data_IF_725259365928
#
_entry.id   IF_725259365928
#
_cell.length_a   1.000
_cell.length_b   1.000
_cell.length_c   1.000
_cell.angle_alpha   90.00
_cell.angle_beta   90.00
_cell.angle_gamma   90.00
#
_symmetry.space_group_name_H-M   'P 1'
#
loop_
_entity.id
_entity.type
_entity.pdbx_description
1 polymer ?
#
# COMPACT_ATOMS: atom_id res chain seq x y z
N UNK A 1 -49.63 -1.35 33.93
CA UNK A 1 -48.99 -1.04 32.78
C UNK A 1 -47.81 -0.35 32.46
N UNK A 2 -47.46 -1.53 31.70
CA UNK A 2 -45.53 -1.59 31.68
C UNK A 2 -45.37 -1.25 30.12
N UNK A 3 -44.60 -0.13 30.28
CA UNK A 3 -44.32 1.13 28.84
C UNK A 3 -43.10 -0.12 28.35
N UNK A 4 -42.96 -1.11 27.55
CA UNK A 4 -41.61 -1.47 26.59
C UNK A 4 -40.94 -0.58 25.68
N UNK A 5 -40.15 0.28 25.84
CA UNK A 5 -39.42 0.69 24.92
C UNK A 5 -38.64 0.21 24.18
N UNK A 6 -39.10 -0.30 22.99
CA UNK A 6 -38.24 -0.72 21.87
C UNK A 6 -36.84 -0.24 21.29
N UNK A 7 -35.52 -0.55 21.58
CA UNK A 7 -34.30 0.65 21.23
C UNK A 7 -34.57 0.86 19.65
N UNK A 8 -34.35 1.78 19.08
CA UNK A 8 -33.97 2.44 17.67
C UNK A 8 -33.09 2.03 17.43
N UNK A 9 -33.24 0.98 16.52
CA UNK A 9 -32.08 0.09 15.73
C UNK A 9 -31.34 1.23 14.59
N UNK A 10 -30.44 1.55 14.95
CA UNK A 10 -29.40 2.67 14.01
C UNK A 10 -29.01 1.95 12.68
N UNK A 11 -30.51 2.06 11.54
CA UNK A 11 -30.24 1.82 10.50
C UNK A 11 -29.27 2.80 9.97
N UNK A 12 -27.99 3.18 9.89
CA UNK A 12 -26.75 3.51 9.45
C UNK A 12 -25.57 2.84 8.50
N UNK A 13 -25.44 1.45 9.80
CA UNK A 13 -23.74 1.11 9.03
C UNK A 13 -24.17 0.37 7.58
N UNK A 14 -25.93 0.01 7.13
CA UNK A 14 -25.92 -1.31 5.84
C UNK A 14 -26.22 -0.43 5.11
N UNK A 15 -26.28 1.06 4.57
CA UNK A 15 -26.33 1.81 3.77
C UNK A 15 -24.63 2.35 3.25
N UNK A 16 -23.93 2.58 4.65
CA UNK A 16 -22.74 3.14 3.68
C UNK A 16 -22.01 1.44 3.30
N UNK A 17 -22.37 0.54 4.33
CA UNK A 17 -21.95 -1.19 3.54
C UNK A 17 -22.34 -1.33 2.01
N UNK A 18 -23.92 -0.94 1.63
CA UNK A 18 -24.26 -1.32 0.96
C UNK A 18 -23.78 -0.14 -0.68
N UNK A 19 -23.77 1.16 0.29
CA UNK A 19 -22.83 1.88 -1.01
C UNK A 19 -21.01 1.35 -1.54
N UNK A 20 -20.67 0.63 -0.18
CA UNK A 20 -19.60 0.11 -1.11
C UNK A 20 -19.40 -0.90 -1.59
N UNK A 21 -20.54 -2.03 -1.52
CA UNK A 21 -20.51 -2.98 -2.06
C UNK A 21 -21.38 -2.72 -3.86
N UNK A 22 -22.04 -2.01 -4.16
CA UNK A 22 -22.29 -1.04 -5.24
C UNK A 22 -20.97 -0.31 -6.16
N UNK A 23 -20.35 -0.16 -5.07
CA UNK A 23 -19.43 0.79 -5.61
C UNK A 23 -18.37 -0.78 -6.26
N UNK A 24 -17.47 -1.44 -5.40
CA UNK A 24 -17.29 -2.86 -5.87
C UNK A 24 -17.80 -3.39 -6.96
N UNK A 25 -19.43 -3.46 -7.20
CA UNK A 25 -20.38 -4.06 -7.72
C UNK A 25 -20.14 -3.51 -9.63
N UNK A 26 -19.70 -2.35 -9.44
CA UNK A 26 -19.67 -1.34 -10.69
C UNK A 26 -18.35 -1.60 -11.06
N UNK A 27 -17.48 -1.57 -10.05
CA UNK A 27 -15.35 -2.14 -10.54
C UNK A 27 -16.08 -3.09 -11.38
N UNK A 28 -16.53 -4.09 -10.88
CA UNK A 28 -16.42 -5.87 -11.53
C UNK A 28 -17.42 -5.61 -12.30
N UNK A 29 -18.47 -4.82 -12.99
CA UNK A 29 -19.12 -4.71 -14.24
C UNK A 29 -18.49 -4.44 -15.16
N UNK A 30 -17.57 -3.03 -14.82
CA UNK A 30 -16.86 -2.43 -15.60
C UNK A 30 -15.78 -3.28 -16.10
N UNK A 31 -14.92 -3.98 -15.48
CA UNK A 31 -13.89 -4.63 -16.18
C UNK A 31 -14.61 -6.07 -16.84
N UNK A 32 -15.71 -6.39 -16.47
CA UNK A 32 -16.35 -7.68 -17.41
C UNK A 32 -16.83 -7.39 -18.46
N UNK A 33 -17.10 -5.86 -19.13
CA UNK A 33 -17.51 -5.30 -20.22
C UNK A 33 -16.46 -4.85 -21.23
N UNK A 34 -15.00 -5.37 -20.51
CA UNK A 34 -14.02 -4.83 -21.47
C UNK A 34 -13.29 -6.25 -22.17
N UNK A 35 -13.63 -7.60 -22.22
CA UNK A 35 -13.57 -8.45 -23.10
C UNK A 35 -11.97 -8.46 -22.77
N UNK A 36 -11.50 -8.32 -21.78
CA UNK A 36 -9.87 -8.60 -21.10
C UNK A 36 -10.05 -10.38 -20.32
N UNK A 37 -8.59 -11.21 -20.94
CA UNK A 37 -8.83 -12.39 -20.44
C UNK A 37 -8.96 -12.13 -18.48
N UNK A 38 -10.15 -12.17 -18.38
CA UNK A 38 -10.43 -11.80 -16.70
C UNK A 38 -10.05 -12.93 -16.10
N UNK A 39 -9.19 -14.28 -16.40
CA UNK A 39 -8.81 -15.47 -15.27
C UNK A 39 -7.43 -14.75 -15.55
N UNK A 40 -6.82 -14.40 -16.45
CA UNK A 40 -4.72 -13.86 -16.27
C UNK A 40 -5.36 -12.64 -15.14
N UNK A 41 -5.97 -11.62 -15.43
CA UNK A 41 -5.84 -9.79 -15.39
C UNK A 41 -6.87 -9.89 -14.07
N UNK A 42 -7.93 -10.80 -13.76
CA UNK A 42 -8.77 -10.45 -13.24
C UNK A 42 -8.35 -11.35 -11.37
N UNK A 43 -7.93 -12.30 -11.27
CA UNK A 43 -7.07 -12.80 -10.24
C UNK A 43 -6.50 -11.60 -9.10
N UNK A 44 -5.81 -10.81 -9.32
CA UNK A 44 -5.10 -9.96 -8.18
C UNK A 44 -6.47 -9.09 -7.64
N UNK A 45 -7.99 -9.18 -7.99
CA UNK A 45 -8.92 -8.17 -7.93
C UNK A 45 -9.48 -9.11 -6.89
N UNK A 46 -9.17 -10.11 -6.47
CA UNK A 46 -9.79 -11.21 -5.45
C UNK A 46 -9.57 -11.24 -4.27
N UNK A 47 -7.97 -10.58 -4.37
CA UNK A 47 -6.76 -10.35 -3.13
C UNK A 47 -6.98 -8.54 -3.02
N UNK A 48 -7.19 -7.97 -4.00
CA UNK A 48 -7.62 -6.26 -3.71
C UNK A 48 -9.10 -6.16 -2.95
N UNK A 49 -10.17 -6.74 -3.28
CA UNK A 49 -11.50 -6.46 -3.13
C UNK A 49 -11.66 -7.04 -1.60
N UNK A 50 -11.08 -7.98 -0.61
CA UNK A 50 -11.30 -8.48 0.59
C UNK A 50 -10.28 -7.51 1.28
N UNK A 51 -9.04 -6.99 0.80
CA UNK A 51 -8.36 -5.95 1.40
C UNK A 51 -8.80 -4.80 1.67
N UNK A 52 -9.38 -4.49 0.48
CA UNK A 52 -11.01 -2.88 0.81
C UNK A 52 -11.83 -2.68 1.45
N UNK A 53 -12.45 -4.14 1.90
CA UNK A 53 -13.21 -4.29 2.64
C UNK A 53 -12.87 -4.26 4.18
N UNK A 54 -11.92 -5.23 3.90
CA UNK A 54 -11.39 -5.26 5.64
C UNK A 54 -10.84 -3.47 5.97
N UNK A 55 -10.46 -2.77 4.65
CA UNK A 55 -10.31 -1.76 5.24
C UNK A 55 -10.96 -0.92 5.59
N UNK A 56 -12.58 -0.83 4.86
CA UNK A 56 -13.48 -0.01 4.98
C UNK A 56 -14.10 0.00 6.57
N UNK A 57 -13.88 -1.58 6.76
CA UNK A 57 -14.43 -2.23 8.30
C UNK A 57 -13.56 -1.68 9.31
N UNK A 58 -12.46 -1.36 9.11
CA UNK A 58 -11.40 -0.64 9.84
C UNK A 58 -11.43 0.57 9.88
N UNK A 59 -11.96 1.50 8.89
CA UNK A 59 -12.45 2.76 9.56
C UNK A 59 -13.64 3.14 10.03
N UNK A 60 -14.68 2.25 9.78
CA UNK A 60 -15.83 1.95 10.70
C UNK A 60 -16.03 1.81 12.39
N UNK A 61 -14.80 0.74 12.46
CA UNK A 61 -14.12 0.48 13.39
C UNK A 61 -13.66 1.11 14.98
N UNK A 62 -13.89 1.04 15.96
CA UNK A 62 -13.08 2.01 16.73
C UNK A 62 -12.00 1.43 17.54
N UNK A 63 -11.22 2.85 18.05
CA UNK A 63 -10.33 1.53 18.94
C UNK A 63 -9.14 0.61 18.54
N UNK A 64 -8.45 -0.20 18.89
CA UNK A 64 -7.23 -0.93 18.90
C UNK A 64 -7.74 -1.61 17.81
N UNK A 65 -8.52 -2.02 18.18
CA UNK A 65 -9.24 -3.12 16.37
C UNK A 65 -9.57 -2.34 15.61
N UNK A 66 -9.98 -1.65 15.37
CA UNK A 66 -9.87 -0.48 13.68
C UNK A 66 -8.45 0.26 13.34
N UNK A 67 -7.47 0.16 14.10
CA UNK A 67 -6.54 0.46 13.68
C UNK A 67 -5.70 -0.95 13.21
N UNK A 68 -5.68 -2.30 14.12
CA UNK A 68 -5.09 -3.46 13.57
C UNK A 68 -5.70 -3.82 11.77
N UNK A 69 -7.08 -3.62 12.14
CA UNK A 69 -7.85 -3.73 10.95
C UNK A 69 -7.35 -2.93 9.51
N UNK A 70 -7.11 -2.08 10.00
CA UNK A 70 -6.46 -0.59 8.81
C UNK A 70 -5.14 -1.26 8.31
N UNK A 71 -4.33 -1.39 9.50
CA UNK A 71 -3.15 -1.69 8.83
C UNK A 71 -3.30 -3.08 7.90
N UNK A 72 -3.72 -4.31 8.26
CA UNK A 72 -4.16 -5.12 7.30
C UNK A 72 -4.80 -4.99 6.54
N UNK A 73 -6.01 -4.46 6.49
CA UNK A 73 -6.30 -4.16 4.93
C UNK A 73 -5.57 -3.47 4.14
N UNK A 74 -4.52 -2.49 4.59
CA UNK A 74 -3.92 -1.93 3.84
C UNK A 74 -2.59 -2.75 3.10
N UNK A 75 -2.24 -3.62 4.21
CA UNK A 75 -1.12 -4.77 3.96
C UNK A 75 -2.06 -5.50 2.60
N UNK A 76 -2.99 -5.88 2.89
CA UNK A 76 -3.20 -6.79 1.62
C UNK A 76 -4.05 -6.59 0.54
N UNK A 77 -4.03 -5.18 0.86
CA UNK A 77 -4.48 -4.19 -0.22
C UNK A 77 -3.86 -4.02 -1.65
N UNK A 78 -2.51 -3.04 -0.72
CA UNK A 78 -1.26 -2.99 -1.46
C UNK A 78 -0.73 -3.96 -1.84
N UNK A 79 -0.56 -5.52 -1.47
CA UNK A 79 0.06 -6.71 -2.13
C UNK A 79 -0.78 -6.66 -3.14
N UNK A 80 -2.58 -6.45 -3.50
CA UNK A 80 -2.85 -6.90 -4.23
C UNK A 80 -2.97 -5.97 -5.54
N UNK A 81 -2.57 -4.82 -5.13
CA UNK A 81 -2.08 -3.70 -5.95
C UNK A 81 -0.91 -3.74 -7.06
N UNK A 82 0.08 -4.17 -6.06
CA UNK A 82 1.13 -4.90 -6.59
C UNK A 82 1.09 -5.89 -7.68
N UNK A 83 0.28 -6.84 -7.32
CA UNK A 83 0.07 -8.21 -7.71
C UNK A 83 -0.79 -7.94 -8.80
N UNK A 84 -1.64 -6.59 -9.24
CA UNK A 84 -2.05 -5.87 -10.36
C UNK A 84 -1.19 -5.21 -11.46
N UNK A 85 -0.56 -5.25 -10.94
CA UNK A 85 0.98 -4.26 -11.49
C UNK A 85 2.08 -5.65 -12.32
N UNK A 86 2.28 -6.39 -11.38
CA UNK A 86 2.89 -7.47 -12.05
C UNK A 86 2.61 -7.99 -12.81
N UNK A 87 0.94 -9.00 -12.76
CA UNK A 87 0.25 -9.58 -14.00
C UNK A 87 0.02 -8.28 -15.24
N UNK A 88 0.22 -6.74 -15.21
CA UNK A 88 -0.58 -6.52 -16.17
C UNK A 88 0.86 -6.10 -17.18
N UNK A 89 2.32 -5.80 -16.33
CA UNK A 89 3.70 -6.02 -17.06
C UNK A 89 3.72 -7.06 -16.98
N UNK A 90 3.67 -7.90 -16.69
CA UNK A 90 4.90 -9.61 -16.82
C UNK A 90 5.59 -9.55 -15.80
N UNK A 91 6.25 -8.40 -15.14
CA UNK A 91 7.17 -7.46 -14.42
C UNK A 91 6.97 -8.45 -12.59
N UNK A 92 7.07 -9.91 -12.75
CA UNK A 92 7.09 -10.78 -11.21
C UNK A 92 8.24 -10.41 -10.41
N UNK A 93 9.28 -10.42 -11.44
CA UNK A 93 10.94 -9.66 -10.77
C UNK A 93 11.01 -8.64 -9.49
N UNK A 94 9.85 -7.59 -9.98
CA UNK A 94 10.01 -6.72 -9.16
C UNK A 94 9.56 -6.89 -7.85
N UNK A 95 9.25 -8.19 -7.87
CA UNK A 95 8.93 -9.03 -5.77
C UNK A 95 10.17 -8.98 -5.08
N UNK A 96 11.81 -8.36 -5.73
CA UNK A 96 12.66 -8.41 -5.22
C UNK A 96 12.71 -6.78 -4.35
N UNK A 97 12.10 -5.98 -4.65
CA UNK A 97 11.88 -4.53 -4.11
C UNK A 97 10.58 -4.20 -3.65
N UNK A 98 9.41 -4.87 -4.19
CA UNK A 98 8.28 -4.35 -4.14
C UNK A 98 7.87 -4.50 -3.00
N UNK A 99 7.90 -5.61 -1.79
CA UNK A 99 7.41 -5.82 -1.01
C UNK A 99 8.03 -5.03 0.19
N UNK A 100 9.03 -4.09 -0.24
CA UNK A 100 9.41 -2.59 0.56
C UNK A 100 8.21 -1.57 0.35
N UNK A 101 7.48 -2.06 -0.10
CA UNK A 101 6.13 -0.99 0.15
C UNK A 101 4.88 -1.94 0.27
N UNK A 102 4.94 -3.07 0.50
CA UNK A 102 4.14 -3.85 1.85
C UNK A 102 4.53 -3.59 3.57
N UNK A 103 5.62 -3.62 3.44
CA UNK A 103 6.56 -3.67 4.61
C UNK A 103 7.69 -3.10 4.68
N UNK A 104 7.76 -1.70 5.33
CA UNK A 104 7.06 -0.68 5.94
C UNK A 104 5.70 0.16 5.49
N UNK A 105 5.57 0.43 4.16
CA UNK A 105 5.16 1.43 3.57
C UNK A 105 3.54 0.94 3.72
N UNK A 106 3.16 0.29 3.70
CA UNK A 106 1.57 -0.92 3.63
C UNK A 106 1.18 -0.21 5.34
N UNK A 107 1.86 -0.44 5.94
CA UNK A 107 1.50 -0.67 7.50
C UNK A 107 1.30 0.90 7.71
N UNK A 108 2.44 1.81 7.20
CA UNK A 108 2.29 3.03 7.76
C UNK A 108 1.03 3.73 7.36
N UNK A 109 0.44 3.49 5.79
CA UNK A 109 -0.20 3.80 4.78
C UNK A 109 -1.87 3.34 5.73
N UNK A 110 -2.07 2.26 6.69
CA UNK A 110 -2.81 1.86 7.86
C UNK A 110 -3.34 2.68 8.38
N UNK A 111 -2.29 2.67 8.90
CA UNK A 111 -1.76 3.76 10.64
C UNK A 111 -2.24 5.13 10.11
N UNK A 112 -1.40 6.00 9.12
CA UNK A 112 -2.30 6.97 8.44
C UNK A 112 -3.60 7.17 7.93
N UNK A 113 -4.10 5.86 7.58
CA UNK A 113 -5.79 6.14 7.39
C UNK A 113 -6.56 5.88 7.92
N UNK A 114 -6.41 5.26 9.12
CA UNK A 114 -6.95 5.16 10.67
C UNK A 114 -6.45 6.19 11.53
N UNK A 115 -5.62 7.15 11.33
CA UNK A 115 -5.35 8.14 12.26
C UNK A 115 -5.80 9.35 11.86
N UNK A 116 -6.42 9.57 10.47
CA UNK A 116 -6.96 10.64 10.00
C UNK A 116 -8.29 10.54 10.37
N UNK A 117 -8.94 9.33 10.02
CA UNK A 117 -10.36 8.91 10.97
C UNK A 117 -10.70 8.95 12.25
N UNK A 118 -9.78 8.50 13.33
CA UNK A 118 -9.78 8.67 14.60
C UNK A 118 -9.08 9.54 15.57
N UNK A 119 -9.03 10.57 14.29
CA UNK A 119 -8.57 11.72 15.23
C UNK A 119 -7.07 11.26 16.19
N UNK A 120 -6.37 10.85 15.55
CA UNK A 120 -5.13 10.54 16.38
C UNK A 120 -3.91 11.04 15.68
N UNK A 121 -3.25 12.03 15.97
CA UNK A 121 -1.85 12.36 14.99
C UNK A 121 -0.75 11.91 15.43
N UNK A 122 -0.80 11.29 16.38
CA UNK A 122 0.73 10.18 16.87
C UNK A 122 0.80 8.87 15.22
N UNK A 123 -0.44 8.60 15.36
CA UNK A 123 -0.50 7.43 14.09
C UNK A 123 0.02 8.09 12.36
N UNK A 124 -0.59 9.02 12.34
CA UNK A 124 -0.34 9.83 11.15
C UNK A 124 0.86 10.00 11.18
N UNK A 125 1.88 10.52 12.29
CA UNK A 125 2.90 10.93 12.13
C UNK A 125 3.78 9.54 12.15
N UNK A 126 3.36 8.52 12.89
CA UNK A 126 4.43 7.27 12.73
C UNK A 126 4.29 6.87 11.32
N UNK A 127 2.63 6.67 10.90
CA UNK A 127 2.52 6.20 9.37
C UNK A 127 3.11 6.83 8.69
N UNK A 128 3.25 8.15 8.43
CA UNK A 128 3.82 8.89 7.36
C UNK A 128 5.43 8.33 7.45
N UNK A 129 5.73 8.41 8.92
CA UNK A 129 7.39 7.90 8.56
C UNK A 129 7.39 6.65 7.65
N UNK A 130 6.71 5.87 8.36
CA UNK A 130 6.79 4.26 7.77
C UNK A 130 6.72 4.13 5.76
N UNK A 131 5.48 4.86 5.82
CA UNK A 131 5.16 5.26 3.86
C UNK A 131 6.59 5.88 3.32
N UNK A 132 7.38 6.82 4.22
CA UNK A 132 8.43 7.34 3.64
C UNK A 132 9.36 6.66 3.85
N UNK A 133 9.80 5.71 4.91
CA UNK A 133 10.84 4.89 5.16
C UNK A 133 10.75 3.34 3.86
N UNK A 134 9.23 2.96 3.80
CA UNK A 134 8.63 2.11 2.43
C UNK A 134 9.45 2.74 1.18
N UNK A 135 8.53 3.45 0.82
CA UNK A 135 8.92 4.43 -0.89
C UNK A 135 11.04 4.45 -0.92
N UNK A 136 11.76 5.08 -0.16
CA UNK A 136 12.97 5.13 0.09
C UNK A 136 13.35 3.73 0.03
N UNK A 137 12.98 2.78 0.52
CA UNK A 137 13.56 1.55 0.32
C UNK A 137 13.72 0.86 -0.88
N UNK A 138 12.33 1.06 -2.01
CA UNK A 138 11.50 0.78 -2.87
C UNK A 138 12.24 1.46 -3.60
N UNK A 139 12.74 2.92 -3.94
CA UNK A 139 12.81 3.46 -4.86
C UNK A 139 14.63 2.80 -5.24
N UNK A 140 15.42 2.62 -3.14
CA UNK A 140 16.54 2.00 -3.75
C UNK A 140 16.87 1.16 -4.33
N UNK A 141 15.68 -0.40 -4.03
CA UNK A 141 15.24 -1.28 -4.57
C UNK A 141 15.84 -1.62 -5.77
N UNK A 142 14.27 -0.77 -6.62
CA UNK A 142 14.42 -0.28 -8.12
C UNK A 142 15.75 -0.21 -8.70
N UNK A 143 16.46 0.83 -8.21
CA UNK A 143 17.88 1.54 -8.31
C UNK A 143 18.72 0.56 -8.81
N UNK A 144 18.64 -0.25 -7.92
CA UNK A 144 19.70 -1.47 -7.32
C UNK A 144 19.52 -2.85 -8.47
N UNK A 145 17.98 -3.31 -8.41
CA UNK A 145 17.85 -4.45 -8.72
C UNK A 145 17.64 -4.18 -10.52
N UNK A 146 17.03 -3.01 -10.74
CA UNK A 146 16.79 -2.84 -12.34
C UNK A 146 18.19 -2.11 -12.64
N UNK A 147 18.54 -1.35 -12.62
CA UNK A 147 19.78 -0.36 -12.81
C UNK A 147 20.85 -1.64 -12.53
N UNK A 148 21.49 -1.96 -11.50
CA UNK A 148 22.92 -2.84 -11.35
C UNK A 148 22.30 -4.18 -11.79
N UNK A 149 21.66 -4.57 -11.31
CA UNK A 149 21.28 -6.46 -11.30
C UNK A 149 20.74 -6.90 -13.35
N UNK A 150 20.00 -5.60 -13.35
CA UNK A 150 19.01 -5.86 -14.74
C UNK A 150 17.98 -7.37 -14.81
N UNK A 151 17.32 -7.32 -13.59
CA UNK A 151 16.59 -8.28 -13.44
C UNK A 151 15.36 -8.32 -14.63
N UNK A 152 14.72 -7.14 -14.94
CA UNK A 152 13.46 -6.92 -15.89
C UNK A 152 13.84 -7.13 -17.16
N UNK A 153 15.01 -7.99 -17.35
CA UNK A 153 14.93 -7.34 -18.57
C UNK A 153 15.08 -6.21 -19.77
N UNK A 154 14.75 -5.33 -19.36
CA UNK A 154 14.86 -3.94 -19.75
C UNK A 154 16.20 -4.14 -20.41
N UNK A 155 17.03 -4.01 -21.55
CA UNK A 155 18.18 -3.57 -21.88
C UNK A 155 19.05 -2.30 -21.97
N UNK A 156 18.64 -1.88 -20.23
CA UNK A 156 19.52 -0.84 -19.86
C UNK A 156 21.18 -1.02 -20.33
N UNK A 157 21.43 -0.63 -21.58
CA UNK A 157 22.86 -1.46 -21.78
C UNK A 157 23.77 -1.22 -21.19
N UNK A 158 24.65 -1.82 -20.80
CA UNK A 158 25.86 -1.81 -19.55
C UNK A 158 26.45 -1.00 -19.04
N UNK A 159 26.25 0.36 -19.95
CA UNK A 159 26.77 1.03 -19.20
C UNK A 159 25.46 2.50 -18.00
N UNK A 160 24.49 1.99 -18.44
CA UNK A 160 23.41 2.56 -17.87
C UNK A 160 23.16 2.33 -16.22
N UNK A 161 23.38 0.52 -15.95
CA UNK A 161 23.71 0.40 -14.61
C UNK A 161 24.48 0.38 -13.65
N UNK A 162 25.78 1.37 -14.65
CA UNK A 162 27.05 1.59 -13.51
C UNK A 162 26.37 2.87 -13.40
N UNK A 163 26.33 3.49 -14.06
CA UNK A 163 25.97 4.99 -14.04
C UNK A 163 24.87 5.01 -12.17
N UNK A 164 24.03 4.12 -13.02
CA UNK A 164 22.87 4.23 -11.73
C UNK A 164 23.47 3.52 -10.17
N UNK A 165 24.24 2.39 -10.38
CA UNK A 165 24.81 1.73 -9.48
C UNK A 165 25.36 3.36 -8.55
N UNK A 166 26.49 3.77 -9.60
CA UNK A 166 27.17 4.86 -9.39
C UNK A 166 26.79 5.91 -8.32
N UNK A 167 25.48 6.56 -8.97
CA UNK A 167 24.75 7.61 -8.54
C UNK A 167 24.17 6.47 -6.80
N UNK A 168 23.51 5.81 -6.85
CA UNK A 168 23.50 5.36 -5.68
C UNK A 168 24.26 5.13 -4.48
N UNK A 169 25.76 4.86 -4.83
CA UNK A 169 26.86 4.74 -3.71
C UNK A 169 27.15 6.06 -3.44
N UNK A 170 27.27 7.23 -4.77
CA UNK A 170 26.96 8.77 -3.83
C UNK A 170 26.35 9.41 -3.43
N UNK A 171 24.85 9.24 -3.68
CA UNK A 171 24.16 9.27 -2.87
C UNK A 171 24.09 8.64 -1.54
N UNK A 172 24.54 7.54 -1.28
CA UNK A 172 24.69 7.12 0.08
C UNK A 172 25.68 7.41 0.53
N UNK A 173 27.20 7.54 0.32
CA UNK A 173 28.26 8.28 0.64
C UNK A 173 27.91 9.90 1.06
N UNK A 174 27.21 10.53 0.08
CA UNK A 174 26.98 11.76 0.74
C UNK A 174 26.39 11.76 1.88
N UNK A 175 25.05 11.57 1.89
CA UNK A 175 24.11 11.32 2.83
C UNK A 175 24.74 10.58 4.23
N UNK A 176 25.82 9.72 4.16
CA UNK A 176 26.40 9.12 5.08
C UNK A 176 27.61 10.95 5.74
N UNK A 177 27.99 11.37 5.23
CA UNK A 177 28.97 12.68 4.86
C UNK A 177 28.18 13.67 6.10
N UNK A 178 26.82 14.03 5.20
CA UNK A 178 26.12 14.84 5.79
C UNK A 178 25.65 14.68 7.31
N UNK A 179 25.11 13.73 7.29
CA UNK A 179 24.77 12.96 8.80
C UNK A 179 26.18 12.59 9.61
N UNK A 180 26.68 12.39 9.82
CA UNK A 180 28.20 12.50 9.91
C UNK A 180 28.69 14.07 11.08
N UNK A 181 28.65 14.61 9.37
CA UNK A 181 28.80 16.19 9.77
C UNK A 181 28.23 17.36 10.56
N UNK A 182 26.53 17.04 10.94
CA UNK A 182 25.28 17.47 11.38
C UNK A 182 25.34 16.92 12.69
N UNK A 183 26.20 16.22 13.45
CA UNK A 183 26.13 15.34 14.53
C UNK A 183 27.27 15.85 15.52
N UNK A 184 28.05 16.49 14.98
CA UNK A 184 29.01 17.48 15.26
C UNK A 184 28.63 18.81 15.83
N UNK A 185 27.65 19.11 15.58
CA UNK A 185 26.79 20.54 15.66
C UNK A 185 25.71 20.43 16.70
N UNK A 186 25.35 19.15 17.63
CA UNK A 186 24.50 19.34 18.65
C UNK A 186 25.30 19.22 20.28
#
# INVERSE_FOLDING_TARGET
MADSQAPRQSRRPSMVLGGLLVLVGAIFLLGQVVQIDVGHYGWPFFVIAPGVAILFLALTARGALGEGLAILGSIVTVTGLILLYQNATDHFESWAYAWTLIFPGAVGAGMVLYGLVASRPGNVRAGTRLVGIGVVLFLLGVAFFEGIIGIGGYEFGRSAGVVVGALIIAIGAFLLILNLTSSRRR
#
